data_IF_395690316380
#
_entry.id   IF_395690316380
#
_cell.length_a   1.000
_cell.length_b   1.000
_cell.length_c   1.000
_cell.angle_alpha   90.00
_cell.angle_beta   90.00
_cell.angle_gamma   90.00
#
_symmetry.space_group_name_H-M   'P 1'
#
loop_
_entity.id
_entity.type
_entity.pdbx_description
1 polymer ?
#
# COMPACT_ATOMS: atom_id res chain seq x y z
N UNK A 1 -27.34 -2.54 2.60
CA UNK A 1 -26.32 -3.89 2.56
C UNK A 1 -26.49 -4.51 4.19
N UNK A 2 -27.52 -5.55 4.47
CA UNK A 2 -26.85 -5.88 5.64
C UNK A 2 -25.55 -5.90 6.32
N UNK A 3 -24.96 -5.53 7.44
CA UNK A 3 -23.66 -5.73 8.04
C UNK A 3 -23.77 -7.39 8.16
N UNK A 4 -22.49 -7.88 6.62
CA UNK A 4 -21.89 -8.93 6.71
C UNK A 4 -21.43 -9.65 8.34
N UNK A 5 -22.62 -10.30 8.77
CA UNK A 5 -22.13 -11.39 10.26
C UNK A 5 -21.28 -11.91 10.42
N UNK A 6 -20.04 -12.09 10.64
CA UNK A 6 -19.40 -12.96 10.46
C UNK A 6 -19.61 -14.38 10.68
N UNK A 7 -19.10 -15.34 9.71
CA UNK A 7 -19.80 -16.42 9.68
C UNK A 7 -19.24 -17.00 11.48
N UNK A 8 -20.26 -17.63 11.53
CA UNK A 8 -20.05 -17.68 13.24
C UNK A 8 -19.13 -19.50 13.10
N UNK A 9 -18.57 -19.03 14.33
CA UNK A 9 -17.33 -20.21 15.12
C UNK A 9 -18.08 -21.38 14.70
N UNK A 10 -17.16 -22.20 14.28
CA UNK A 10 -17.42 -23.68 13.79
C UNK A 10 -17.50 -24.32 15.37
N UNK A 11 -19.02 -25.07 15.55
CA UNK A 11 -19.06 -26.25 16.96
C UNK A 11 -17.68 -26.78 17.70
N UNK A 12 -17.00 -27.12 16.69
CA UNK A 12 -15.28 -27.65 16.83
C UNK A 12 -14.83 -27.35 16.06
N UNK A 13 -13.45 -26.74 16.55
CA UNK A 13 -12.67 -26.12 16.33
C UNK A 13 -11.58 -27.07 15.13
N UNK A 14 -11.07 -27.85 16.89
CA UNK A 14 -9.86 -28.81 17.29
C UNK A 14 -11.00 -30.08 17.72
N UNK A 15 -10.27 -31.52 17.28
CA UNK A 15 -11.01 -32.43 17.66
C UNK A 15 -10.68 -32.40 19.27
N UNK A 16 -11.36 -33.01 20.30
CA UNK A 16 -11.21 -33.10 22.02
C UNK A 16 -10.83 -32.20 22.70
N UNK A 17 -10.28 -30.91 21.96
CA UNK A 17 -10.27 -29.81 22.67
C UNK A 17 -11.41 -28.78 22.91
N UNK A 18 -11.43 -28.12 23.62
CA UNK A 18 -12.27 -26.98 24.11
C UNK A 18 -11.97 -25.47 22.77
N UNK A 19 -13.22 -25.03 22.36
CA UNK A 19 -12.76 -23.86 21.47
C UNK A 19 -11.78 -23.26 21.99
N UNK A 20 -11.64 -22.47 23.35
CA UNK A 20 -11.03 -21.36 23.58
C UNK A 20 -9.95 -21.88 23.67
N UNK A 21 -9.52 -23.26 23.93
CA UNK A 21 -8.09 -23.38 24.14
C UNK A 21 -7.43 -23.45 22.49
N UNK A 22 -8.29 -24.12 21.59
CA UNK A 22 -8.09 -24.56 20.13
C UNK A 22 -7.96 -22.61 19.62
N UNK A 23 -8.32 -21.91 19.99
CA UNK A 23 -8.16 -20.32 19.65
C UNK A 23 -7.07 -19.68 20.25
N UNK A 24 -6.43 -20.03 21.32
CA UNK A 24 -5.76 -19.58 21.83
C UNK A 24 -4.53 -20.04 21.40
N UNK A 25 -4.58 -21.55 20.91
CA UNK A 25 -3.20 -22.49 20.35
C UNK A 25 -3.11 -21.57 18.91
N UNK A 26 -4.22 -21.35 18.05
CA UNK A 26 -4.34 -20.61 16.95
C UNK A 26 -3.95 -19.32 17.03
N UNK A 27 -4.35 -18.99 17.75
CA UNK A 27 -3.65 -17.01 17.99
C UNK A 27 -1.98 -17.28 18.15
N UNK A 28 -1.95 -17.90 18.58
CA UNK A 28 -0.31 -18.04 18.89
C UNK A 28 0.73 -18.71 17.66
N UNK A 29 -0.17 -18.93 16.70
CA UNK A 29 0.71 -19.00 15.42
C UNK A 29 0.83 -18.29 14.09
N UNK A 30 2.27 -17.94 14.07
CA UNK A 30 2.74 -16.71 13.31
C UNK A 30 1.65 -16.52 11.55
N UNK A 31 1.02 -15.52 11.45
CA UNK A 31 0.71 -15.46 10.30
C UNK A 31 0.89 -16.09 9.17
N UNK A 32 2.16 -15.42 8.56
CA UNK A 32 2.64 -16.42 7.48
C UNK A 32 2.20 -18.24 7.15
N UNK A 33 2.40 -18.70 8.64
CA UNK A 33 1.49 -20.29 8.40
C UNK A 33 0.19 -20.83 8.43
N UNK A 34 -1.08 -19.09 8.70
CA UNK A 34 -2.04 -19.12 8.76
C UNK A 34 -3.14 -19.84 7.23
N UNK A 35 -2.04 -19.45 6.27
CA UNK A 35 -2.56 -19.99 4.42
C UNK A 35 -2.48 -21.58 4.50
N UNK A 36 -1.01 -21.85 5.26
CA UNK A 36 -1.08 -23.82 5.06
C UNK A 36 -2.12 -24.58 6.39
N UNK A 37 -2.37 -23.84 7.38
CA UNK A 37 -3.12 -23.97 8.09
C UNK A 37 -5.17 -23.91 7.65
N UNK A 38 -5.17 -23.09 6.95
CA UNK A 38 -6.55 -23.20 6.61
C UNK A 38 -6.94 -24.25 5.41
N UNK A 39 -5.82 -24.99 4.99
CA UNK A 39 -5.74 -25.56 4.10
C UNK A 39 -6.13 -27.19 4.87
N UNK A 40 -6.17 -27.24 5.87
CA UNK A 40 -5.75 -28.11 6.87
C UNK A 40 -7.49 -28.88 7.25
N UNK A 41 -8.31 -27.92 7.29
CA UNK A 41 -10.23 -28.07 7.64
C UNK A 41 -10.74 -27.03 7.65
N UNK A 42 -11.66 -27.26 7.15
CA UNK A 42 -13.29 -26.42 7.26
C UNK A 42 -13.13 -25.44 8.44
N UNK A 43 -13.18 -26.03 9.91
CA UNK A 43 -13.53 -25.47 11.16
C UNK A 43 -12.33 -24.84 11.28
N UNK A 44 -10.88 -24.91 11.04
CA UNK A 44 -9.42 -24.67 11.21
C UNK A 44 -9.51 -23.20 10.15
N UNK A 45 -10.11 -23.42 9.06
CA UNK A 45 -10.23 -22.36 7.91
C UNK A 45 -11.04 -21.09 8.63
N UNK A 46 -12.05 -21.50 8.67
CA UNK A 46 -12.91 -20.48 9.56
C UNK A 46 -13.09 -19.76 10.97
N UNK A 47 -11.87 -20.38 11.51
CA UNK A 47 -11.53 -19.81 12.87
C UNK A 47 -10.66 -19.04 12.63
N UNK A 48 -9.58 -19.03 11.68
CA UNK A 48 -8.34 -18.81 11.09
C UNK A 48 -9.04 -17.20 10.24
N UNK A 49 -10.03 -16.89 10.09
CA UNK A 49 -10.59 -15.86 9.66
C UNK A 49 -11.82 -15.12 10.11
N UNK A 50 -11.63 -15.83 11.48
CA UNK A 50 -12.92 -15.26 12.29
C UNK A 50 -12.11 -13.68 13.53
N UNK A 51 -13.32 -13.10 13.57
CA UNK A 51 -12.79 -11.83 14.18
C UNK A 51 -12.09 -12.26 15.75
N UNK A 52 -12.88 -13.25 16.64
CA UNK A 52 -12.53 -13.91 17.55
C UNK A 52 -10.76 -14.39 17.87
N UNK A 53 -10.21 -15.01 16.46
CA UNK A 53 -9.03 -15.02 16.66
C UNK A 53 -8.25 -13.73 16.83
N UNK A 54 -8.51 -13.10 15.77
CA UNK A 54 -7.80 -11.56 15.89
C UNK A 54 -7.81 -10.80 17.07
N UNK A 55 -8.86 -10.99 18.20
CA UNK A 55 -9.49 -10.75 19.63
C UNK A 55 -8.36 -11.16 20.46
N UNK A 56 -8.78 -12.66 20.36
CA UNK A 56 -7.12 -13.01 21.08
C UNK A 56 -5.91 -13.06 21.09
N UNK A 57 -5.47 -12.99 19.65
CA UNK A 57 -4.19 -12.26 19.43
C UNK A 57 -3.91 -10.92 19.86
N UNK A 58 -4.60 -10.25 19.88
CA UNK A 58 -4.60 -8.37 20.64
C UNK A 58 -4.83 -8.70 21.79
N UNK A 59 -5.24 -9.96 22.62
CA UNK A 59 -5.25 -9.49 23.98
C UNK A 59 -4.06 -10.33 24.55
N UNK A 60 -3.63 -11.08 23.89
CA UNK A 60 -1.95 -11.97 24.17
C UNK A 60 -0.67 -11.17 23.42
N UNK A 61 -1.16 -9.60 23.01
CA UNK A 61 -0.27 -9.11 22.48
C UNK A 61 0.81 -9.89 21.06
N UNK A 62 -0.25 -10.42 20.21
CA UNK A 62 0.33 -11.33 19.42
C UNK A 62 0.50 -10.57 17.99
N UNK A 63 0.30 -9.14 17.83
CA UNK A 63 -0.21 -8.69 16.82
C UNK A 63 0.76 -8.20 15.66
N UNK A 64 0.48 -8.78 14.87
CA UNK A 64 1.63 -8.63 13.40
C UNK A 64 1.74 -7.58 12.04
N UNK A 65 2.31 -7.34 12.06
CA UNK A 65 2.46 -6.66 10.65
C UNK A 65 2.83 -6.84 9.60
N UNK A 66 1.83 -7.11 8.58
CA UNK A 66 1.76 -7.39 7.46
C UNK A 66 1.79 -6.55 5.79
N UNK A 67 2.63 -6.41 5.36
CA UNK A 67 3.32 -6.34 4.12
C UNK A 67 2.76 -7.04 2.68
N UNK A 68 1.71 -6.29 2.14
CA UNK A 68 1.39 -6.60 0.81
C UNK A 68 1.93 -5.89 -0.28
N UNK A 69 2.23 -6.65 -1.09
CA UNK A 69 2.96 -6.15 -2.28
C UNK A 69 1.69 -6.26 -3.77
N UNK A 70 1.74 -5.32 -4.54
CA UNK A 70 1.31 -5.21 -5.87
C UNK A 70 1.98 -5.12 -6.97
N UNK A 71 2.67 -5.93 -8.01
CA UNK A 71 3.48 -5.95 -8.91
C UNK A 71 2.45 -5.87 -9.98
N UNK A 72 2.57 -4.70 -10.66
CA UNK A 72 1.72 -4.76 -12.25
C UNK A 72 3.00 -4.46 -13.72
N UNK A 73 2.80 -5.04 -14.42
CA UNK A 73 3.40 -4.95 -15.57
C UNK A 73 2.21 -4.63 -16.65
N UNK A 74 2.35 -3.55 -17.43
CA UNK A 74 1.36 -2.42 -18.15
C UNK A 74 2.12 -3.54 -19.49
N UNK A 75 3.23 -3.75 -19.85
CA UNK A 75 3.35 -4.35 -21.15
C UNK A 75 3.25 -6.03 -21.38
N UNK A 76 2.82 -6.81 -19.80
CA UNK A 76 2.31 -8.11 -20.06
C UNK A 76 1.03 -8.39 -19.60
N UNK A 77 0.04 -7.35 -19.30
CA UNK A 77 -1.55 -7.60 -18.68
C UNK A 77 -1.15 -8.57 -17.33
N UNK A 78 -0.30 -8.24 -16.98
CA UNK A 78 0.07 -8.88 -15.57
C UNK A 78 -0.39 -7.96 -14.08
N UNK A 79 -0.79 -8.22 -12.81
CA UNK A 79 -1.07 -7.97 -11.70
C UNK A 79 -0.86 -9.36 -11.01
N UNK A 80 0.03 -9.32 -10.55
CA UNK A 80 0.26 -10.32 -8.96
C UNK A 80 0.29 -9.52 -7.77
N UNK A 81 -0.38 -10.21 -7.14
CA UNK A 81 -0.76 -10.15 -5.17
C UNK A 81 0.67 -10.99 -4.61
N UNK A 82 1.24 -10.15 -3.59
CA UNK A 82 2.10 -11.11 -2.52
C UNK A 82 1.40 -10.54 -1.13
N UNK A 83 1.68 -11.66 -0.27
CA UNK A 83 1.42 -11.30 1.49
C UNK A 83 3.20 -11.42 1.67
N UNK A 84 3.47 -10.79 2.12
CA UNK A 84 4.85 -10.87 2.74
C UNK A 84 5.00 -10.53 4.40
N UNK A 85 6.01 -11.56 4.60
CA UNK A 85 6.12 -12.19 5.90
C UNK A 85 7.68 -12.02 6.15
N UNK A 86 7.80 -11.45 7.59
CA UNK A 86 9.43 -11.53 8.20
C UNK A 86 9.81 -12.65 8.92
N UNK A 87 10.53 -13.53 8.30
CA UNK A 87 11.37 -14.28 8.96
C UNK A 87 11.66 -14.26 10.21
N UNK A 88 11.19 -15.15 11.76
CA UNK A 88 11.87 -15.50 12.75
C UNK A 88 12.90 -15.25 12.32
N UNK A 89 14.47 -14.68 13.27
CA UNK A 89 15.87 -14.96 13.22
C UNK A 89 16.25 -16.01 14.23
N UNK A 90 16.04 -17.03 13.52
CA UNK A 90 16.30 -18.22 14.00
C UNK A 90 17.68 -19.21 12.87
N UNK A 91 18.40 -18.83 13.01
CA UNK A 91 19.49 -19.46 12.78
C UNK A 91 20.21 -17.89 11.23
N UNK A 92 22.04 -17.74 12.02
CA UNK A 92 22.27 -16.68 10.86
C UNK A 92 22.65 -17.91 9.86
N UNK A 93 21.92 -18.32 8.89
CA UNK A 93 22.48 -19.19 7.48
C UNK A 93 22.95 -18.02 6.64
N UNK A 94 24.28 -18.41 6.37
CA UNK A 94 24.95 -16.82 6.35
C UNK A 94 24.67 -16.73 4.14
N UNK A 95 23.91 -18.21 3.89
CA UNK A 95 23.62 -18.09 2.97
C UNK A 95 22.30 -17.76 2.16
N UNK A 96 21.34 -17.40 2.97
CA UNK A 96 20.04 -17.30 2.98
C UNK A 96 19.56 -16.11 3.20
N UNK A 97 20.30 -15.37 2.63
CA UNK A 97 19.76 -13.61 2.84
C UNK A 97 18.31 -12.89 2.65
N UNK A 98 17.59 -13.79 2.84
CA UNK A 98 15.93 -13.73 2.50
C UNK A 98 15.15 -13.40 4.15
N UNK A 99 15.63 -12.08 4.66
CA UNK A 99 14.48 -11.71 5.84
C UNK A 99 13.57 -11.70 5.50
N UNK A 100 12.99 -11.68 4.28
CA UNK A 100 11.29 -12.17 4.01
C UNK A 100 10.80 -13.10 3.30
N UNK A 101 9.85 -13.21 3.42
CA UNK A 101 8.72 -14.59 2.50
C UNK A 101 7.89 -14.05 1.54
N UNK A 102 8.04 -14.36 0.65
CA UNK A 102 6.64 -13.64 -0.24
C UNK A 102 5.50 -15.05 -0.19
N UNK A 103 4.58 -14.91 -0.18
CA UNK A 103 3.23 -15.69 -0.31
C UNK A 103 2.22 -15.14 -1.85
N UNK A 104 1.96 -16.20 -2.71
CA UNK A 104 1.45 -15.23 -3.53
C UNK A 104 -0.18 -15.23 -3.14
N UNK A 105 -0.70 -14.57 -3.56
CA UNK A 105 -2.25 -14.34 -3.27
C UNK A 105 -2.94 -14.75 -5.11
N UNK A 106 -4.52 -15.20 -4.78
CA UNK A 106 -5.31 -14.98 -5.81
C UNK A 106 -4.97 -13.22 -6.87
N UNK A 107 -4.86 -13.77 -7.72
CA UNK A 107 -5.08 -12.54 -8.45
C UNK A 107 -6.44 -11.38 -8.39
N UNK A 108 -6.50 -10.30 -8.27
CA UNK A 108 -7.66 -9.59 -8.27
C UNK A 108 -8.47 -10.12 -9.41
N UNK A 109 -10.08 -10.37 -9.54
CA UNK A 109 -10.71 -10.91 -10.34
C UNK A 109 -11.13 -10.44 -11.77
N UNK A 110 -10.98 -9.01 -11.56
CA UNK A 110 -10.93 -8.06 -12.74
C UNK A 110 -9.51 -6.93 -12.32
N UNK A 111 -8.75 -6.89 -13.40
CA UNK A 111 -7.16 -6.45 -13.79
C UNK A 111 -7.87 -4.86 -14.40
N UNK A 112 -7.58 -3.99 -13.74
CA UNK A 112 -8.52 -2.24 -13.13
C UNK A 112 -6.86 -1.62 -12.97
N UNK A 113 -6.23 -1.25 -15.19
CA UNK A 113 -5.82 -0.60 -14.37
C UNK A 113 -5.48 0.77 -13.99
N UNK A 114 -4.32 1.70 -13.67
CA UNK A 114 -5.21 2.60 -12.95
C UNK A 114 -5.82 2.68 -12.03
N UNK A 115 -6.36 1.55 -11.07
CA UNK A 115 -7.07 1.73 -10.19
C UNK A 115 -6.19 2.37 -9.06
N UNK A 116 -7.32 2.86 -7.77
CA UNK A 116 -6.70 3.22 -6.56
C UNK A 116 -6.63 2.55 -5.50
N UNK A 117 -5.78 2.17 -4.62
CA UNK A 117 -5.81 1.75 -3.44
C UNK A 117 -5.62 1.94 -2.54
N UNK A 118 -6.82 1.65 -1.65
CA UNK A 118 -7.16 2.09 -0.01
C UNK A 118 -6.92 0.66 0.98
N UNK A 119 -6.33 1.16 1.97
CA UNK A 119 -6.23 0.35 3.04
C UNK A 119 -7.09 1.12 4.63
N UNK A 120 -8.25 0.16 4.97
CA UNK A 120 -9.01 0.27 5.95
C UNK A 120 -9.37 -1.05 6.61
N UNK A 121 -9.33 -1.01 7.98
CA UNK A 121 -8.76 -1.70 9.01
C UNK A 121 -8.22 -2.91 8.29
N UNK A 122 -8.71 -4.59 8.13
CA UNK A 122 -8.03 -5.52 7.51
C UNK A 122 -8.04 -5.44 6.04
N UNK A 123 -8.46 -4.51 5.27
CA UNK A 123 -9.26 -4.77 3.84
C UNK A 123 -8.52 -3.91 2.59
N UNK A 124 -7.98 -4.15 2.16
CA UNK A 124 -7.64 -3.53 0.88
C UNK A 124 -8.55 -3.41 -0.19
N UNK A 125 -8.65 -2.07 -0.57
CA UNK A 125 -9.75 -1.98 -1.68
C UNK A 125 -9.46 -1.24 -2.61
N UNK A 126 -9.66 -1.95 -3.72
CA UNK A 126 -9.25 -1.41 -5.19
C UNK A 126 -10.47 -1.06 -5.66
N UNK A 127 -9.86 0.52 -5.97
CA UNK A 127 -11.26 0.91 -6.54
C UNK A 127 -11.26 1.80 -8.20
N UNK A 128 -11.96 1.70 -9.21
CA UNK A 128 -11.82 2.38 -10.04
C UNK A 128 -10.98 2.03 -11.00
N UNK A 129 -10.01 2.25 -12.06
CA UNK A 129 -8.99 1.93 -12.95
C UNK A 129 -9.95 1.34 -14.34
N UNK A 130 -9.21 1.10 -15.20
CA UNK A 130 -9.79 0.34 -16.90
C UNK A 130 -9.96 -0.70 -16.84
N UNK A 131 -11.22 -0.80 -16.92
CA UNK A 131 -11.92 -2.78 -16.90
C UNK A 131 -11.62 -3.18 -18.52
N UNK A 132 -10.46 -2.83 -19.61
CA UNK A 132 -11.02 -3.23 -20.51
C UNK A 132 -9.32 -4.10 -20.68
N UNK A 133 -9.60 -5.24 -21.51
CA UNK A 133 -8.43 -5.97 -22.08
C UNK A 133 -7.51 -5.95 -22.88
N UNK A 134 -7.94 -4.56 -23.49
CA UNK A 134 -7.16 -3.81 -25.03
C UNK A 134 -6.88 -2.52 -24.50
N UNK A 135 -5.42 -2.54 -24.24
CA UNK A 135 -4.75 -1.49 -23.26
C UNK A 135 -4.76 0.14 -24.56
N UNK A 136 -5.17 -0.16 -25.51
CA UNK A 136 -5.85 1.15 -26.56
C UNK A 136 -7.04 1.57 -26.19
N UNK A 137 -7.78 0.82 -25.33
CA UNK A 137 -9.25 1.08 -25.23
C UNK A 137 -9.12 1.77 -23.48
N UNK A 138 -9.79 3.03 -23.33
CA UNK A 138 -10.12 3.16 -22.18
C UNK A 138 -11.45 3.05 -22.01
N UNK A 139 -11.73 2.32 -20.48
CA UNK A 139 -13.13 1.96 -20.52
C UNK A 139 -12.92 2.22 -18.73
N UNK A 140 -13.11 3.81 -18.15
CA UNK A 140 -13.08 3.94 -16.77
C UNK A 140 -14.39 2.98 -16.29
N UNK A 141 -13.71 2.45 -14.72
CA UNK A 141 -14.77 1.32 -14.25
C UNK A 141 -14.78 2.50 -12.77
N UNK A 142 -16.31 1.64 -12.77
CA UNK A 142 -17.24 2.00 -11.07
C UNK A 142 -16.35 0.44 -10.56
N UNK A 143 -15.85 -0.33 -10.48
CA UNK A 143 -15.72 -1.62 -9.76
C UNK A 143 -14.81 -1.11 -8.56
N UNK A 144 -15.14 -1.73 -7.86
CA UNK A 144 -14.66 -1.57 -6.11
C UNK A 144 -14.65 -3.62 -5.89
N UNK A 145 -12.62 -3.97 -5.83
CA UNK A 145 -12.58 -5.35 -5.06
C UNK A 145 -12.12 -4.85 -3.82
N UNK A 146 -12.79 -5.61 -2.82
CA UNK A 146 -11.92 -5.65 -1.46
C UNK A 146 -11.23 -7.27 -1.33
N UNK A 147 -9.51 -6.43 -0.81
CA UNK A 147 -9.22 -8.22 -0.53
C UNK A 147 -8.87 -8.03 1.23
N UNK A 148 -10.00 -9.33 1.80
CA UNK A 148 -9.62 -9.55 3.09
C UNK A 148 -8.27 -9.97 3.01
N UNK A 149 -7.75 -9.35 4.20
CA UNK A 149 -6.10 -9.53 4.34
C UNK A 149 -6.03 -11.10 5.83
N UNK A 150 -7.27 -10.97 6.33
CA UNK A 150 -6.95 -11.88 6.70
C UNK A 150 -7.49 -13.52 6.25
N UNK A 151 -8.48 -13.56 5.30
CA UNK A 151 -8.84 -15.06 4.50
C UNK A 151 -7.96 -14.95 3.54
N UNK A 152 -7.21 -14.15 2.73
CA UNK A 152 -6.41 -13.79 1.64
C UNK A 152 -7.77 -14.20 0.36
N UNK A 153 -8.93 -13.64 0.68
CA UNK A 153 -10.03 -13.82 -0.51
C UNK A 153 -10.34 -11.97 -0.82
N UNK A 154 -10.61 -12.56 -2.15
CA UNK A 154 -11.41 -11.16 -3.21
C UNK A 154 -13.06 -11.30 -2.23
N UNK A 155 -13.71 -10.00 -2.73
CA UNK A 155 -14.81 -9.53 -2.94
C UNK A 155 -15.25 -8.65 -3.68
N UNK A 156 -16.67 -8.57 -4.07
CA UNK A 156 -16.93 -7.28 -4.63
C UNK A 156 -17.22 -6.21 -3.72
N UNK A 157 -16.90 -5.34 -3.68
CA UNK A 157 -17.73 -4.25 -2.86
C UNK A 157 -18.69 -3.52 -3.44
N UNK A 158 -19.56 -1.83 -3.03
CA UNK A 158 -20.08 -1.32 -3.61
C UNK A 158 -19.52 -0.75 -4.50
N UNK A 159 -20.30 -0.64 -5.66
CA UNK A 159 -19.34 0.25 -6.58
C UNK A 159 -19.33 1.97 -6.52
N UNK A 160 -18.31 2.58 -6.88
CA UNK A 160 -18.17 4.30 -6.85
C UNK A 160 -19.38 4.46 -7.82
N UNK A 161 -20.35 5.93 -7.30
CA UNK A 161 -21.16 6.12 -8.30
C UNK A 161 -20.91 6.84 -9.88
N UNK A 162 -19.37 7.30 -9.70
CA UNK A 162 -19.12 7.67 -11.39
C UNK A 162 -17.49 6.76 -11.76
N UNK A 163 -17.88 6.15 -12.94
CA UNK A 163 -16.32 5.60 -13.53
C UNK A 163 -15.35 6.14 -13.45
N UNK A 164 -14.05 6.05 -12.67
CA UNK A 164 -12.27 6.63 -12.99
C UNK A 164 -11.56 6.07 -12.85
N UNK A 165 -10.61 6.39 -13.57
CA UNK A 165 -9.31 5.85 -13.76
C UNK A 165 -8.30 6.86 -13.24
N UNK A 166 -6.90 6.70 -12.89
CA UNK A 166 -5.73 7.53 -12.39
C UNK A 166 -6.33 8.81 -11.33
N UNK A 167 -7.49 8.17 -10.28
CA UNK A 167 -7.83 8.98 -9.29
C UNK A 167 -6.60 9.27 -8.35
N UNK A 168 -6.98 9.75 -7.50
CA UNK A 168 -6.03 10.07 -5.69
C UNK A 168 -6.84 9.29 -4.99
N UNK A 169 -6.05 8.98 -3.84
CA UNK A 169 -6.92 8.42 -2.56
C UNK A 169 -6.10 8.91 -1.21
N UNK A 170 -7.30 9.12 -0.17
CA UNK A 170 -6.88 9.46 0.83
C UNK A 170 -7.57 8.74 2.00
N UNK A 171 -7.33 8.37 2.96
CA UNK A 171 -8.13 7.37 3.97
C UNK A 171 -8.11 8.45 5.35
N UNK A 172 -9.18 9.28 5.73
CA UNK A 172 -9.21 9.81 6.50
C UNK A 172 -10.62 9.51 7.88
N UNK A 173 -10.32 9.11 9.08
CA UNK A 173 -11.22 9.14 10.18
C UNK A 173 -11.79 7.44 9.46
N UNK A 174 -11.06 6.36 9.16
CA UNK A 174 -11.85 4.94 8.44
C UNK A 174 -12.67 5.53 7.51
N UNK A 175 -12.49 6.79 6.36
CA UNK A 175 -13.79 6.57 5.66
C UNK A 175 -12.52 6.46 4.20
N UNK A 176 -12.70 6.37 2.92
CA UNK A 176 -12.16 6.31 1.55
C UNK A 176 -12.04 7.83 1.37
N UNK A 177 -11.50 8.33 0.59
CA UNK A 177 -11.75 9.53 -0.41
C UNK A 177 -10.85 9.47 -1.39
N UNK A 178 -11.91 9.04 -2.72
CA UNK A 178 -11.71 8.45 -3.67
C UNK A 178 -11.78 10.26 -4.99
N UNK A 179 -10.86 10.75 -5.05
CA UNK A 179 -10.63 12.48 -5.87
C UNK A 179 -9.93 12.43 -7.08
N UNK A 180 -11.15 12.72 -7.91
CA UNK A 180 -10.37 13.37 -9.35
C UNK A 180 -10.55 11.66 -10.31
N UNK A 181 -9.35 12.43 -11.08
CA UNK A 181 -9.39 10.95 -12.17
C UNK A 181 -9.79 11.58 -13.62
N UNK A 182 -9.67 10.50 -14.30
CA UNK A 182 -10.89 10.86 -15.84
C UNK A 182 -12.02 10.41 -15.62
N UNK A 183 -12.90 10.94 -15.22
CA UNK A 183 -14.31 11.33 -14.75
C UNK A 183 -14.65 12.74 -15.50
N UNK A 184 -16.05 12.50 -15.38
CA UNK A 184 -17.14 13.45 -16.54
C UNK A 184 -17.24 14.61 -15.68
N UNK A 185 -18.08 14.60 -14.06
CA UNK A 185 -18.81 15.63 -13.59
C UNK A 185 -18.30 15.24 -11.95
N UNK A 186 -18.02 14.08 -11.32
CA UNK A 186 -17.58 14.12 -9.98
C UNK A 186 -16.32 14.12 -9.09
N UNK A 187 -15.97 15.13 -8.31
CA UNK A 187 -14.88 15.42 -8.07
C UNK A 187 -14.13 14.02 -6.79
N UNK A 188 -14.96 14.15 -6.01
CA UNK A 188 -14.92 13.54 -4.84
C UNK A 188 -15.75 12.51 -4.69
N UNK A 189 -15.62 10.75 -4.20
CA UNK A 189 -16.14 10.26 -3.65
C UNK A 189 -16.03 9.89 -2.18
N UNK A 190 -16.61 9.40 -0.93
CA UNK A 190 -16.39 9.27 -0.05
C UNK A 190 -17.03 7.97 0.17
N UNK A 191 -16.62 6.87 0.70
CA UNK A 191 -16.92 5.92 1.17
C UNK A 191 -16.57 5.40 3.02
N UNK A 192 -17.97 5.05 3.44
CA UNK A 192 -17.74 5.07 4.15
C UNK A 192 -18.34 2.84 5.13
N UNK A 193 -17.09 2.58 5.15
CA UNK A 193 -16.98 0.57 5.21
C UNK A 193 -17.89 0.60 6.25
N UNK A 194 -18.10 1.43 7.60
CA UNK A 194 -19.07 0.86 8.42
C UNK A 194 -20.44 1.16 8.06
N UNK A 195 -21.07 1.55 6.98
CA UNK A 195 -22.35 1.57 6.30
C UNK A 195 -22.54 0.83 5.22
N UNK A 196 -21.16 1.08 4.44
CA UNK A 196 -21.04 0.30 3.26
C UNK A 196 -21.64 1.18 1.99
N UNK A 197 -21.36 2.32 2.02
CA UNK A 197 -22.16 3.57 1.18
C UNK A 197 -21.44 4.39 0.88
N UNK A 198 -21.46 4.90 -0.26
CA UNK A 198 -20.30 6.32 -1.72
C UNK A 198 -21.12 7.12 -0.93
N UNK A 199 -20.83 8.44 -0.90
CA UNK A 199 -21.28 9.74 -1.08
C UNK A 199 -20.47 10.35 -1.86
N UNK A 200 -21.28 11.70 -2.56
CA UNK A 200 -20.65 12.24 -3.50
C UNK A 200 -20.73 13.67 -2.94
N UNK A 201 -19.20 14.26 -3.30
CA UNK A 201 -18.94 15.65 -2.69
C UNK A 201 -18.71 16.18 -4.05
N UNK A 202 -19.44 17.46 -4.17
CA UNK A 202 -19.39 18.23 -5.61
C UNK A 202 -17.63 18.62 -5.36
N UNK A 203 -17.42 19.35 -6.65
CA UNK A 203 -16.37 20.07 -6.90
C UNK A 203 -15.81 21.27 -6.67
N UNK A 204 -15.10 22.11 -5.92
CA UNK A 204 -14.86 23.26 -5.46
C UNK A 204 -15.49 24.50 -6.68
N UNK A 205 -15.06 23.68 -7.92
CA UNK A 205 -14.80 24.52 -9.93
C UNK A 205 -15.51 23.78 -10.21
N UNK A 206 -16.49 24.51 -11.02
CA UNK A 206 -17.54 23.86 -12.17
C UNK A 206 -15.83 23.61 -13.69
N UNK A 207 -16.73 22.37 -14.16
CA UNK A 207 -15.74 22.44 -15.35
C UNK A 207 -14.32 21.73 -15.06
N UNK A 208 -13.65 21.84 -13.85
CA UNK A 208 -12.19 21.25 -13.52
C UNK A 208 -12.03 19.86 -13.33
N UNK A 209 -11.48 19.01 -14.92
CA UNK A 209 -10.80 17.60 -14.48
C UNK A 209 -9.60 17.88 -13.63
N UNK A 210 -9.50 17.00 -12.65
CA UNK A 210 -8.14 17.29 -12.03
C UNK A 210 -7.51 15.60 -12.11
N UNK A 211 -7.12 15.60 -13.46
CA UNK A 211 -5.92 14.23 -13.72
C UNK A 211 -5.09 14.48 -13.17
N UNK A 212 -4.20 13.33 -12.50
CA UNK A 212 -3.05 13.50 -12.00
C UNK A 212 -3.29 14.18 -10.83
N UNK A 213 -4.22 14.76 -9.85
CA UNK A 213 -4.29 15.16 -8.63
C UNK A 213 -3.19 14.40 -7.35
N UNK A 214 -2.18 15.10 -6.85
CA UNK A 214 -1.89 14.52 -5.55
C UNK A 214 -2.75 15.05 -4.41
N UNK A 215 -2.71 14.19 -3.50
CA UNK A 215 -3.37 14.20 -2.22
C UNK A 215 -2.88 14.21 -1.06
N UNK A 216 -2.21 14.51 0.10
CA UNK A 216 -1.93 15.05 1.19
C UNK A 216 -3.05 14.74 2.56
N UNK A 217 -2.87 14.30 3.53
CA UNK A 217 -3.97 14.56 4.99
C UNK A 217 -2.66 15.25 6.04
N UNK A 218 -3.35 16.44 5.85
CA UNK A 218 -2.58 16.99 7.33
C UNK A 218 -3.18 17.45 7.98
N UNK A 219 -3.28 17.04 9.10
CA UNK A 219 -4.00 17.62 10.50
C UNK A 219 -5.37 16.98 10.31
N UNK A 220 -5.68 16.09 9.32
CA UNK A 220 -7.10 15.59 9.23
C UNK A 220 -8.24 15.92 8.27
N UNK A 221 -7.41 17.14 7.34
CA UNK A 221 -7.63 18.37 6.31
C UNK A 221 -7.29 17.21 5.42
N UNK A 222 -7.77 17.48 3.95
CA UNK A 222 -7.25 16.87 2.75
C UNK A 222 -6.68 17.75 2.22
N UNK A 223 -5.31 17.82 1.72
CA UNK A 223 -5.22 18.59 0.81
C UNK A 223 -5.08 18.13 -0.89
N UNK A 224 -5.70 19.37 -1.72
CA UNK A 224 -5.68 18.28 -3.18
C UNK A 224 -4.90 19.70 -4.12
N UNK A 225 -3.88 18.66 -4.85
CA UNK A 225 -3.14 20.20 -5.71
C UNK A 225 -3.47 19.29 -7.04
N UNK A 226 -3.27 20.24 -7.96
CA UNK A 226 -3.79 20.06 -9.41
C UNK A 226 -3.50 21.14 -10.23
N UNK A 227 -2.13 21.11 -11.14
CA UNK A 227 -1.51 22.39 -11.67
C UNK A 227 -1.09 22.99 -10.71
N UNK A 228 -0.95 24.26 -10.91
CA UNK A 228 -1.07 25.24 -9.53
C UNK A 228 -2.18 25.87 -8.56
N UNK A 229 -3.13 25.12 -8.76
CA UNK A 229 -4.60 25.06 -8.03
C UNK A 229 -3.99 23.93 -6.32
N UNK A 230 -3.94 24.83 -5.11
CA UNK A 230 -4.52 23.70 -4.60
C UNK A 230 -6.20 23.76 -3.23
N UNK A 231 -6.20 22.71 -3.35
CA UNK A 231 -7.33 22.31 -2.26
C UNK A 231 -7.83 22.18 -1.60
N UNK A 232 -8.20 22.72 -0.34
CA UNK A 232 -8.41 21.98 1.27
C UNK A 232 -9.88 21.23 1.26
N UNK A 233 -10.30 19.87 1.77
CA UNK A 233 -11.32 19.69 2.12
C UNK A 233 -11.14 18.86 3.46
N UNK A 234 -12.34 19.75 4.10
CA UNK A 234 -11.94 19.11 5.16
C UNK A 234 -13.46 18.55 5.55
N UNK A 235 -12.92 17.23 5.57
CA UNK A 235 -13.52 16.08 5.35
C UNK A 235 -15.00 15.68 6.59
N UNK A 236 -14.59 16.71 7.75
CA UNK A 236 -16.15 16.64 8.75
C UNK A 236 -16.88 17.68 8.30
N UNK A 237 -16.57 18.83 7.98
CA UNK A 237 -17.81 19.08 7.14
C UNK A 237 -17.97 19.69 5.83
N UNK A 238 -17.46 18.76 5.15
CA UNK A 238 -17.77 18.00 3.19
C UNK A 238 -17.29 19.63 2.84
N UNK A 239 -16.61 20.95 3.17
CA UNK A 239 -16.41 21.79 2.38
C UNK A 239 -15.17 22.29 1.99
N UNK A 240 -14.97 22.66 0.87
CA UNK A 240 -13.58 23.44 0.46
C UNK A 240 -12.97 24.34 0.69
N UNK A 241 -11.95 24.91 1.09
CA UNK A 241 -11.36 25.91 1.21
C UNK A 241 -9.98 26.45 -0.52
N UNK A 242 -10.36 27.04 -0.78
CA UNK A 242 -9.63 27.19 -1.99
C UNK A 242 -8.45 28.30 -2.22
N UNK A 243 -7.01 27.96 -1.77
CA UNK A 243 -6.16 28.82 -1.92
C UNK A 243 -5.53 29.57 -3.15
N UNK A 244 -5.59 30.41 -3.42
CA UNK A 244 -4.61 31.02 -4.68
C UNK A 244 -3.35 31.18 -4.00
N UNK A 245 -2.64 30.58 -4.15
CA UNK A 245 -1.63 30.82 -4.00
C UNK A 245 -0.36 30.85 -5.55
N UNK A 246 -0.06 31.86 -5.86
CA UNK A 246 0.68 31.82 -7.12
C UNK A 246 2.21 32.17 -6.77
N UNK A 247 2.73 30.59 -6.64
CA UNK A 247 4.41 30.15 -6.64
C UNK A 247 4.02 28.57 -7.16
N UNK A 248 4.78 28.78 -8.38
CA UNK A 248 5.08 27.72 -9.40
C UNK A 248 5.97 26.89 -8.46
N UNK A 249 5.15 25.89 -6.94
CA UNK A 249 6.30 24.62 -6.72
C UNK A 249 5.61 23.71 -7.28
N UNK A 250 6.65 23.11 -7.95
CA UNK A 250 6.35 21.74 -8.43
C UNK A 250 7.34 20.87 -7.38
N UNK A 251 5.50 20.80 -6.22
CA UNK A 251 5.72 19.90 -5.24
C UNK A 251 4.98 18.64 -5.64
N UNK A 252 5.73 17.82 -6.00
CA UNK A 252 5.46 16.24 -5.90
C UNK A 252 5.01 15.97 -4.48
N UNK A 253 3.74 16.48 -4.14
CA UNK A 253 3.29 16.18 -2.67
C UNK A 253 2.47 14.98 -1.89
N UNK A 254 3.73 14.07 -1.89
CA UNK A 254 2.94 13.14 -0.98
C UNK A 254 4.56 12.51 0.12
N UNK A 255 4.15 12.70 1.13
CA UNK A 255 5.71 11.79 1.76
C UNK A 255 4.77 10.28 2.08
N UNK A 256 5.65 9.45 1.41
CA UNK A 256 5.75 8.10 1.47
C UNK A 256 5.37 7.49 2.55
N UNK A 257 5.83 8.51 4.05
CA UNK A 257 5.94 7.65 5.14
C UNK A 257 6.04 9.12 6.18
N UNK A 258 6.09 8.10 7.60
CA UNK A 258 6.94 8.71 8.55
C UNK A 258 7.66 8.13 9.53
N UNK A 259 8.66 8.36 9.67
CA UNK A 259 9.47 7.56 11.34
C UNK A 259 9.75 8.04 11.77
N UNK A 260 9.77 8.15 13.25
CA UNK A 260 9.94 8.97 14.40
C UNK A 260 9.16 10.52 14.17
N UNK A 261 8.00 10.60 13.82
CA UNK A 261 7.50 11.77 12.96
C UNK A 261 8.15 12.45 12.07
N UNK A 262 9.40 12.41 11.66
CA UNK A 262 10.02 12.67 10.22
C UNK A 262 9.43 12.07 9.46
N UNK A 263 9.13 13.19 8.27
CA UNK A 263 8.62 12.71 6.65
C UNK A 263 9.68 12.63 5.97
N UNK A 264 9.32 11.00 5.17
CA UNK A 264 10.51 10.69 3.94
C UNK A 264 9.46 10.51 3.10
N UNK A 265 10.42 10.83 1.79
CA UNK A 265 9.74 10.15 0.71
C UNK A 265 11.09 9.76 -0.09
N UNK A 266 10.74 8.77 -1.53
CA UNK A 266 11.20 8.36 -2.37
C UNK A 266 11.13 9.61 -3.55
N UNK A 267 12.17 9.70 -4.72
CA UNK A 267 12.23 10.44 -5.77
C UNK A 267 13.39 10.05 -7.05
N UNK A 268 12.20 9.85 -8.22
CA UNK A 268 13.07 9.78 -9.42
C UNK A 268 13.68 8.26 -9.53
N UNK A 269 14.03 8.27 -10.54
CA UNK A 269 14.43 6.86 -11.20
C UNK A 269 15.99 6.22 -10.49
N UNK A 270 16.47 6.71 -9.76
CA UNK A 270 17.71 6.07 -8.86
C UNK A 270 17.20 5.75 -7.60
N UNK A 271 16.18 5.94 -7.00
CA UNK A 271 15.94 5.58 -5.80
C UNK A 271 16.36 6.80 -4.75
N UNK A 272 16.79 7.79 -4.76
CA UNK A 272 16.86 8.84 -3.98
C UNK A 272 15.68 8.58 -2.60
N UNK A 273 15.82 8.80 -1.35
CA UNK A 273 15.29 9.17 -0.14
C UNK A 273 15.36 10.20 -0.05
N UNK A 274 14.61 11.26 0.45
CA UNK A 274 14.35 12.27 0.95
C UNK A 274 13.62 12.23 2.10
N UNK A 275 14.23 13.01 2.77
CA UNK A 275 13.32 13.39 4.61
C UNK A 275 13.01 15.07 4.79
N UNK A 276 12.12 15.32 5.43
CA UNK A 276 11.83 16.55 5.55
C UNK A 276 12.16 17.45 6.95
N UNK A 277 13.17 18.38 6.75
CA UNK A 277 13.97 19.38 7.59
C UNK A 277 12.92 20.67 8.16
N UNK A 278 12.27 20.17 8.90
CA UNK A 278 11.14 21.39 9.65
C UNK A 278 11.87 22.53 9.68
N UNK A 279 13.21 22.53 10.02
CA UNK A 279 13.89 23.99 10.50
C UNK A 279 14.49 24.71 9.49
N UNK A 280 14.91 23.73 8.50
CA UNK A 280 15.04 24.86 7.55
C UNK A 280 13.95 24.59 6.31
N UNK A 281 12.68 24.18 6.29
CA UNK A 281 11.53 23.70 5.84
C UNK A 281 11.84 23.31 4.54
N UNK A 282 12.54 22.38 4.06
CA UNK A 282 12.70 21.90 2.88
C UNK A 282 13.24 20.48 2.80
N UNK A 283 12.87 19.62 1.49
CA UNK A 283 13.31 18.53 1.54
C UNK A 283 15.26 17.78 2.13
N UNK A 284 15.82 17.50 2.38
CA UNK A 284 17.30 16.85 2.25
C UNK A 284 17.58 15.44 1.92
N UNK A 285 18.52 15.18 1.22
CA UNK A 285 19.07 13.64 0.86
C UNK A 285 19.09 13.14 2.11
N UNK A 286 18.78 11.93 2.10
CA UNK A 286 19.23 10.50 3.06
C UNK A 286 20.27 10.28 2.70
N UNK A 287 21.79 10.74 3.58
CA UNK A 287 23.08 10.43 2.99
C UNK A 287 23.05 8.73 2.88
N UNK A 288 24.03 8.02 2.37
CA UNK A 288 24.86 6.77 2.50
C UNK A 288 23.55 6.00 1.99
N UNK A 289 22.41 6.04 1.28
CA UNK A 289 21.17 4.87 0.94
C UNK A 289 21.86 4.87 -0.53
N UNK A 290 22.08 5.79 -1.21
CA UNK A 290 22.55 5.93 -2.54
C UNK A 290 23.70 4.97 -3.14
N UNK A 291 24.62 4.75 -2.07
CA UNK A 291 26.13 3.91 -2.21
C UNK A 291 25.56 2.67 -2.61
N UNK A 292 24.39 1.90 -1.89
CA UNK A 292 23.85 0.72 -1.88
C UNK A 292 23.10 0.37 -3.14
N UNK A 293 22.50 1.48 -3.56
CA UNK A 293 21.57 0.82 -4.53
C UNK A 293 22.02 1.05 -5.74
N UNK A 294 21.46 -0.07 -7.16
CA UNK A 294 21.93 -0.40 -8.22
C UNK A 294 21.72 0.76 -9.14
N UNK A 295 22.74 1.18 -10.52
CA UNK A 295 22.86 2.01 -11.17
C UNK A 295 21.26 2.56 -11.91
N UNK A 296 20.20 1.82 -12.01
CA UNK A 296 18.81 1.81 -12.58
C UNK A 296 18.01 1.33 -11.64
N UNK A 297 16.91 2.05 -11.43
CA UNK A 297 15.94 1.56 -10.20
C UNK A 297 15.12 2.00 -10.99
N UNK A 298 13.57 1.33 -11.23
CA UNK A 298 12.63 1.62 -11.59
C UNK A 298 11.36 1.24 -10.85
N UNK A 299 10.15 2.20 -10.45
CA UNK A 299 9.70 1.81 -9.20
C UNK A 299 9.99 1.63 -7.91
N UNK A 300 9.82 2.95 -7.07
CA UNK A 300 9.74 2.76 -5.77
C UNK A 300 8.87 2.94 -4.65
N UNK A 301 9.05 2.10 -3.60
CA UNK A 301 8.13 2.43 -2.50
C UNK A 301 9.05 2.23 -1.17
N UNK A 302 8.38 3.36 -0.80
CA UNK A 302 8.97 3.57 0.74
C UNK A 302 7.97 3.36 1.48
N UNK A 303 8.14 2.50 3.01
CA UNK A 303 6.96 2.33 3.87
C UNK A 303 7.85 2.58 5.50
N UNK A 304 6.79 2.84 6.31
CA UNK A 304 7.42 2.52 7.76
C UNK A 304 7.09 0.82 8.58
N UNK A 305 8.32 0.14 8.60
CA UNK A 305 8.18 -0.93 8.87
C UNK A 305 8.47 -1.11 10.45
N UNK A 306 7.85 -0.75 11.59
CA UNK A 306 8.22 -0.72 13.22
C UNK A 306 9.36 -0.15 13.52
N UNK A 307 8.77 1.58 12.60
CA UNK A 307 10.41 2.52 13.23
C UNK A 307 11.31 2.11 12.31
N UNK A 308 11.82 1.50 11.50
CA UNK A 308 12.90 1.37 10.41
C UNK A 308 12.13 1.91 9.11
N UNK A 309 12.78 1.91 8.29
CA UNK A 309 12.35 2.41 6.76
C UNK A 309 12.72 1.34 5.85
N UNK A 310 11.55 1.30 4.90
CA UNK A 310 11.53 -0.57 4.01
C UNK A 310 11.43 -0.04 2.95
N UNK A 311 12.28 0.00 1.80
CA UNK A 311 12.58 0.29 0.60
C UNK A 311 12.16 -0.54 -0.23
N UNK A 312 11.62 -0.71 -1.36
CA UNK A 312 11.09 -1.64 -2.34
C UNK A 312 11.81 -0.92 -3.76
N UNK A 313 12.25 -1.45 -4.07
CA UNK A 313 12.56 -1.04 -5.67
C UNK A 313 12.76 -2.12 -7.24
N UNK A 314 12.23 -1.97 -8.36
CA UNK A 314 13.27 -3.00 -9.37
C UNK A 314 14.36 -2.76 -9.94
N UNK A 315 15.24 -3.81 -9.83
CA UNK A 315 16.56 -3.74 -10.07
C UNK A 315 16.47 -3.93 -11.98
N UNK A 316 16.85 -3.22 -12.89
CA UNK A 316 16.76 -3.25 -14.16
C UNK A 316 18.51 -3.94 -14.53
N UNK A 317 18.11 -4.85 -15.48
CA UNK A 317 19.30 -5.58 -15.81
C UNK A 317 18.86 -6.00 -17.48
N UNK A 318 20.05 -5.04 -18.04
CA UNK A 318 20.28 -5.60 -19.55
C UNK A 318 20.52 -7.01 -19.85
N UNK A 319 20.61 -7.28 -20.48
CA UNK A 319 21.13 -8.85 -20.98
C UNK A 319 21.81 -8.06 -22.43
N UNK A 320 23.59 -8.79 -22.22
CA UNK A 320 24.69 -7.42 -22.92
C UNK A 320 24.29 -7.60 -24.83
N UNK A 321 22.83 -8.13 -25.74
CA UNK A 321 22.37 -8.96 -27.12
C UNK A 321 21.16 -8.30 -27.16
N UNK A 322 20.45 -7.75 -25.93
CA UNK A 322 18.72 -7.94 -25.88
C UNK A 322 18.22 -6.53 -25.46
N UNK A 323 17.02 -6.07 -26.31
CA UNK A 323 16.24 -4.90 -26.04
C UNK A 323 15.41 -5.39 -24.51
N UNK A 324 15.49 -6.50 -24.39
CA UNK A 324 14.77 -7.09 -23.21
C UNK A 324 15.28 -6.91 -22.25
N UNK A 325 15.10 -6.32 -21.05
CA UNK A 325 15.00 -5.76 -19.63
C UNK A 325 14.72 -7.00 -18.62
N UNK A 326 15.37 -7.32 -17.90
CA UNK A 326 14.89 -8.20 -16.75
C UNK A 326 14.86 -7.72 -15.56
N UNK A 327 13.68 -7.18 -14.86
CA UNK A 327 13.46 -6.56 -13.51
C UNK A 327 13.70 -8.26 -12.00
N UNK A 328 14.86 -7.23 -11.25
CA UNK A 328 14.90 -8.21 -10.04
C UNK A 328 14.07 -7.35 -9.21
N UNK A 329 12.78 -7.80 -8.37
CA UNK A 329 12.48 -6.69 -7.47
C UNK A 329 13.54 -7.03 -6.15
N UNK A 330 14.03 -5.95 -5.57
CA UNK A 330 14.75 -5.64 -4.25
C UNK A 330 14.16 -5.22 -3.38
N UNK A 331 14.74 -5.02 -2.52
CA UNK A 331 14.44 -4.58 -0.71
C UNK A 331 15.33 -4.53 0.02
N UNK A 332 15.12 -3.68 1.24
CA UNK A 332 15.94 -2.98 1.86
C UNK A 332 15.34 -2.36 3.40
N UNK A 333 15.80 -3.12 4.51
CA UNK A 333 15.26 -1.82 5.00
C UNK A 333 17.09 -1.11 5.27
N UNK A 334 16.00 -0.03 5.80
CA UNK A 334 17.27 1.67 6.12
C UNK A 334 16.76 1.78 7.75
N UNK A 335 18.10 1.68 7.96
CA UNK A 335 18.40 2.07 9.13
C UNK A 335 19.01 3.56 9.47
N UNK A 336 18.22 4.13 9.42
CA UNK A 336 18.21 5.97 9.77
C UNK A 336 19.05 6.26 11.02
N UNK A 337 20.49 7.04 10.70
CA UNK A 337 21.21 7.69 12.09
C UNK A 337 21.15 9.21 11.82
N UNK A 338 20.80 9.96 13.11
CA UNK A 338 21.53 11.52 12.99
C UNK A 338 22.79 11.45 13.12
N UNK A 339 23.50 12.05 12.19
CA UNK A 339 24.86 12.59 12.27
C UNK A 339 25.08 14.07 12.19
N UNK A 340 25.55 14.67 13.51
CA UNK A 340 26.36 15.97 13.09
C UNK A 340 27.44 16.15 12.50
N UNK A 341 27.54 16.69 11.31
CA UNK A 341 28.35 17.50 10.29
C UNK A 341 28.27 19.20 10.23
N UNK A 342 29.26 19.77 11.47
CA UNK A 342 29.29 21.23 11.33
C UNK A 342 28.38 21.53 12.04
N UNK A 343 27.38 22.95 11.54
CA UNK A 343 26.24 23.52 12.50
C UNK A 343 24.73 23.09 12.13
N UNK A 344 24.88 21.78 10.77
CA UNK A 344 23.93 21.33 10.45
C UNK A 344 23.91 19.56 11.40
N UNK A 345 22.10 19.44 11.11
CA UNK A 345 22.01 17.58 11.23
C UNK A 345 21.91 17.30 10.08
N UNK A 346 22.59 16.03 9.82
CA UNK A 346 21.77 15.63 8.11
C UNK A 346 21.61 13.96 9.01
N UNK A 347 21.01 13.17 7.62
CA UNK A 347 20.18 11.97 8.18
C UNK A 347 21.27 10.87 7.33
N UNK A 348 21.94 9.76 7.93
CA UNK A 348 22.63 8.98 7.25
C UNK A 348 21.31 7.77 7.31
N UNK A 349 21.61 6.89 6.39
CA UNK A 349 20.88 5.88 5.97
C UNK A 349 21.85 4.43 6.03
N UNK A 350 21.67 3.47 6.66
CA UNK A 350 22.63 2.25 6.40
C UNK A 350 21.45 1.44 5.86
N UNK A 351 22.07 0.68 4.50
CA UNK A 351 21.20 -0.24 3.68
C UNK A 351 21.70 -1.72 3.93
N UNK A 352 20.59 -2.46 4.56
CA UNK A 352 20.27 -3.82 4.92
C UNK A 352 20.24 -4.37 3.91
N UNK A 353 20.69 -4.76 2.47
CA UNK A 353 19.79 -5.47 1.24
C UNK A 353 19.67 -6.50 1.46
N UNK A 354 18.40 -6.91 1.06
CA UNK A 354 17.59 -7.94 0.96
C UNK A 354 17.14 -8.41 -0.51
N UNK A 355 17.66 -9.32 -0.82
CA UNK A 355 17.34 -9.85 -2.29
C UNK A 355 16.23 -10.87 -1.86
N UNK A 356 14.91 -9.78 -3.01
CA UNK A 356 13.56 -10.37 -2.27
C UNK A 356 13.10 -11.43 -3.30
N UNK A 357 13.15 -11.51 -4.40
CA UNK A 357 12.84 -12.47 -5.12
C UNK A 357 13.78 -13.10 -6.47
N UNK A 358 14.76 -13.48 -5.94
CA UNK A 358 15.84 -14.30 -6.94
C UNK A 358 15.18 -14.80 -8.43
N UNK A 359 13.97 -15.67 -8.25
CA UNK A 359 13.08 -16.30 -9.38
C UNK A 359 12.39 -15.63 -9.64
N UNK A 360 11.89 -14.59 -9.98
CA UNK A 360 10.77 -13.77 -10.84
C UNK A 360 11.22 -12.91 -11.36
N UNK A 361 11.86 -13.63 -12.86
CA UNK A 361 12.09 -12.83 -13.46
C UNK A 361 10.52 -12.12 -14.14
N UNK A 362 10.70 -10.93 -14.40
CA UNK A 362 9.52 -10.32 -15.25
C UNK A 362 10.40 -10.02 -15.91
N UNK A 363 9.76 -10.27 -17.87
CA UNK A 363 10.50 -9.86 -18.81
C UNK A 363 9.80 -8.57 -19.27
N UNK A 364 10.48 -7.52 -19.55
CA UNK A 364 9.81 -6.13 -19.84
C UNK A 364 10.79 -5.77 -21.35
N UNK A 365 9.84 -4.77 -21.98
CA UNK A 365 10.61 -3.88 -22.71
C UNK A 365 10.59 -2.11 -22.26
N UNK A 366 10.99 -1.68 -22.09
CA UNK A 366 12.23 -0.69 -21.47
C UNK A 366 10.72 0.33 -20.90
N UNK A 367 9.16 0.64 -21.29
CA UNK A 367 8.73 1.53 -21.23
C UNK A 367 7.49 1.35 -20.00
N UNK A 368 7.33 0.01 -19.26
CA UNK A 368 6.02 0.10 -18.98
C UNK A 368 5.95 -1.35 -17.29
N UNK A 369 6.45 -0.54 -16.14
CA UNK A 369 6.59 -1.50 -15.07
C UNK A 369 6.20 -0.59 -14.08
N UNK A 370 4.96 -1.21 -12.78
CA UNK A 370 4.69 -0.40 -11.82
C UNK A 370 4.60 -1.14 -10.62
N UNK A 371 5.24 -1.00 -9.58
CA UNK A 371 5.10 -1.72 -7.98
C UNK A 371 4.14 -0.70 -7.17
N UNK A 372 3.71 -1.26 -6.18
CA UNK A 372 2.62 -0.70 -5.50
C UNK A 372 2.69 -1.18 -4.00
N UNK A 373 3.18 -1.04 -3.00
CA UNK A 373 3.77 -1.70 -2.14
C UNK A 373 2.58 -1.12 -0.88
N UNK A 374 1.71 -2.00 0.07
CA UNK A 374 0.89 -1.48 0.78
C UNK A 374 1.47 -2.33 2.37
N UNK A 375 1.32 -0.82 3.48
CA UNK A 375 1.34 -1.39 4.97
C UNK A 375 0.36 -1.78 5.54
N UNK A 376 0.08 -2.74 6.29
CA UNK A 376 -0.75 -3.12 7.05
C UNK A 376 -0.28 -3.31 8.46
N UNK A 377 -1.03 -2.75 9.62
CA UNK A 377 -0.65 -3.24 10.90
C UNK A 377 -2.04 -4.03 11.26
N UNK A 378 -1.75 -4.89 11.63
CA UNK A 378 -2.87 -6.52 11.46
C UNK A 378 -3.51 -6.11 12.13
N UNK A 379 -3.32 -5.38 13.46
CA UNK A 379 -4.36 -5.62 14.53
C UNK A 379 -4.48 -4.32 15.37
N UNK A 380 -4.10 -3.16 14.96
CA UNK A 380 -4.18 -2.10 15.10
C UNK A 380 -4.53 -1.04 14.13
N UNK A 381 -5.46 -0.14 14.59
CA UNK A 381 -6.04 0.61 13.53
C UNK A 381 -5.09 1.93 13.08
N UNK A 382 -4.44 2.19 12.18
CA UNK A 382 -3.28 2.85 11.67
C UNK A 382 -3.32 2.70 10.36
N UNK A 383 -3.90 3.72 9.35
CA UNK A 383 -3.85 4.08 8.47
C UNK A 383 -2.39 4.44 7.48
N UNK A 384 -1.73 3.91 6.62
CA UNK A 384 -0.56 4.18 5.57
C UNK A 384 -0.89 5.24 5.34
N UNK A 385 -1.01 6.54 4.73
CA UNK A 385 -0.64 7.25 3.12
C UNK A 385 0.74 7.09 2.60
#
# INVERSE_FOLDING_TARGET
>A
MSAVIPPPLPDVIIPSLPNDLALNILARVPRQYHLVLSAVSKSIRLALSSPQLYTTRSILNLTENLLYLKVSSMSLGTENWFAIYRKPIVSADPICNGLLRFARLPPNPHKLEGSVEAVVGHNIYVIGGNNSNDYNVVIPSSDVWILDCRSHTWEQGPSIGIPRMHASVAVVDEKIYVIGGWTEESWVEVFDPVIGHWEHIPSPLDGIRAISATVEVVNGIILVKFGEAEFQLNPKTKVWEVSKHNQPYYVNGGTDCKVDGIAYRSRGNRGRIEWYDDRERRWKEVRGVMEAMPQYVCSTELVNLKERLFFMWGDVSYESSSTDGVVKLCGGEIEVSRRNEGDGVDLWGEVHKVTLLPESTFGISEESFELMLFVFFSDSFSVCL
#
